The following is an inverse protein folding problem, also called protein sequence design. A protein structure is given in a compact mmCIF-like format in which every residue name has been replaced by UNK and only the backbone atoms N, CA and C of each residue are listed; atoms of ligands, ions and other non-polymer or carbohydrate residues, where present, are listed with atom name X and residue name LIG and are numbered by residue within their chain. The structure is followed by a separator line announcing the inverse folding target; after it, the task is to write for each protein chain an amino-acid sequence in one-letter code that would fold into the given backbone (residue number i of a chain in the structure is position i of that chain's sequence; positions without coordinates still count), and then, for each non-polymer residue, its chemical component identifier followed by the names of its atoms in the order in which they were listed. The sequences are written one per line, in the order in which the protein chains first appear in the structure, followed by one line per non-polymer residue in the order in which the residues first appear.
data_IF_192494529708
#
_entry.id   IF_192494529708
#
_cell.length_a   1.000
_cell.length_b   1.000
_cell.length_c   1.000
_cell.angle_alpha   90.00
_cell.angle_beta   90.00
_cell.angle_gamma   90.00
#
_symmetry.space_group_name_H-M   'P 1'
#
loop_
_entity.id
_entity.type
_entity.pdbx_description
1 polymer ?
#
# COMPACT_ATOMS: atom_id res chain seq x y z
N UNK A 1 -28.65 -0.58 -72.24
CA UNK A 1 -28.24 1.02 -72.38
C UNK A 1 -28.60 1.20 -71.21
N UNK A 2 -27.33 2.35 -70.22
CA UNK A 2 -26.88 3.71 -69.48
C UNK A 2 -27.46 4.39 -70.18
N UNK A 3 -28.11 5.63 -69.36
CA UNK A 3 -27.27 6.48 -69.17
C UNK A 3 -27.76 6.94 -67.32
N UNK A 4 -26.87 6.65 -66.52
CA UNK A 4 -25.84 8.23 -66.08
C UNK A 4 -26.66 8.97 -66.08
N UNK A 5 -26.75 9.60 -64.63
CA UNK A 5 -26.97 10.72 -64.19
C UNK A 5 -26.59 10.74 -62.42
N UNK A 6 -25.49 12.10 -62.31
CA UNK A 6 -24.95 12.21 -61.05
C UNK A 6 -25.90 12.37 -59.70
N UNK A 7 -25.56 11.91 -58.58
CA UNK A 7 -26.21 12.40 -57.69
C UNK A 7 -24.65 11.89 -56.43
N UNK A 8 -24.37 13.44 -56.23
CA UNK A 8 -23.33 14.06 -55.30
C UNK A 8 -23.48 13.61 -54.11
N UNK A 9 -22.05 13.65 -53.65
CA UNK A 9 -21.45 12.93 -52.47
C UNK A 9 -21.76 13.79 -51.25
N UNK A 10 -22.75 13.15 -50.29
CA UNK A 10 -22.50 14.25 -49.05
C UNK A 10 -22.16 13.57 -48.10
N UNK A 11 -20.30 13.38 -47.80
CA UNK A 11 -19.65 12.97 -46.17
C UNK A 11 -20.06 13.66 -45.12
N UNK A 12 -20.94 13.20 -45.06
CA UNK A 12 -21.38 13.20 -42.95
C UNK A 12 -20.11 13.09 -42.49
N UNK A 13 -19.34 13.35 -42.49
CA UNK A 13 -18.06 13.12 -40.77
C UNK A 13 -18.93 13.57 -39.60
N UNK A 14 -19.52 12.40 -39.24
CA UNK A 14 -19.71 12.94 -37.90
C UNK A 14 -18.80 12.76 -36.62
N UNK A 15 -18.03 13.76 -36.60
CA UNK A 15 -17.01 13.79 -35.80
C UNK A 15 -17.28 13.86 -34.03
N UNK A 16 -17.66 12.98 -33.63
CA UNK A 16 -17.81 12.23 -32.60
C UNK A 16 -16.74 12.54 -31.69
N UNK A 17 -17.00 14.10 -31.00
CA UNK A 17 -16.05 14.06 -29.92
C UNK A 17 -16.42 13.54 -28.39
N UNK A 18 -15.32 12.81 -28.62
CA UNK A 18 -15.14 12.01 -26.98
C UNK A 18 -14.74 12.72 -26.18
N UNK A 19 -15.79 14.09 -25.76
CA UNK A 19 -15.37 14.70 -24.26
C UNK A 19 -14.86 14.18 -23.13
N UNK A 20 -13.32 13.75 -23.36
CA UNK A 20 -12.56 13.02 -22.91
C UNK A 20 -12.86 13.79 -21.31
N UNK A 21 -13.81 13.61 -20.42
CA UNK A 21 -14.22 14.34 -19.03
C UNK A 21 -12.90 13.77 -18.89
N UNK A 22 -11.72 14.64 -18.70
CA UNK A 22 -10.76 14.49 -17.30
C UNK A 22 -11.55 14.52 -16.00
N UNK A 23 -11.25 13.00 -15.51
CA UNK A 23 -11.58 12.69 -14.15
C UNK A 23 -11.26 13.42 -13.33
N UNK A 24 -11.52 14.83 -13.36
CA UNK A 24 -11.22 15.25 -11.78
C UNK A 24 -11.03 14.59 -10.71
N UNK A 25 -9.82 13.70 -10.48
CA UNK A 25 -9.71 12.34 -9.15
C UNK A 25 -9.43 13.41 -8.25
N UNK A 26 -10.87 13.44 -7.51
CA UNK A 26 -10.82 13.98 -6.27
C UNK A 26 -10.15 13.04 -5.72
N UNK A 27 -9.30 13.59 -4.71
CA UNK A 27 -8.28 13.00 -3.90
C UNK A 27 -8.95 11.70 -3.23
N UNK A 28 -8.11 10.37 -3.27
CA UNK A 28 -8.95 9.51 -2.64
C UNK A 28 -9.45 9.69 -1.10
N UNK A 29 -10.21 9.71 -0.75
CA UNK A 29 -11.10 10.29 0.70
C UNK A 29 -10.06 9.19 1.61
N UNK A 30 -9.07 9.98 2.83
CA UNK A 30 -8.50 9.36 3.98
C UNK A 30 -8.77 7.93 4.44
N UNK A 31 -10.14 8.26 4.37
CA UNK A 31 -10.86 6.90 5.36
C UNK A 31 -11.98 6.73 4.43
N UNK A 32 -12.54 5.35 4.58
CA UNK A 32 -13.73 4.61 4.19
C UNK A 32 -13.73 3.50 4.47
N UNK A 33 -15.44 3.42 3.92
CA UNK A 33 -15.22 1.38 3.88
C UNK A 33 -15.09 0.74 2.17
N UNK A 34 -14.25 0.11 1.99
CA UNK A 34 -13.58 -0.63 1.09
C UNK A 34 -13.79 -2.35 1.03
N UNK A 35 -14.37 -3.09 0.39
CA UNK A 35 -14.95 -4.29 0.18
C UNK A 35 -13.85 -5.13 -0.21
N UNK A 36 -13.43 -6.24 0.65
CA UNK A 36 -12.33 -6.85 0.61
C UNK A 36 -12.95 -8.59 1.57
N UNK A 37 -11.83 -9.30 1.15
CA UNK A 37 -11.75 -10.90 1.65
C UNK A 37 -10.57 -10.77 2.73
N UNK A 38 -11.35 -10.97 3.76
CA UNK A 38 -10.07 -11.13 5.11
C UNK A 38 -9.88 -12.71 5.50
N UNK A 39 -8.76 -13.25 5.37
CA UNK A 39 -8.48 -14.57 5.63
C UNK A 39 -8.00 -14.30 7.02
N UNK A 40 -8.58 -15.55 8.23
CA UNK A 40 -9.00 -15.29 9.36
C UNK A 40 -7.28 -16.75 9.73
N UNK A 41 -7.45 -16.90 10.97
CA UNK A 41 -5.63 -17.68 11.20
C UNK A 41 -6.12 -18.84 11.28
N UNK A 42 -7.98 -19.18 11.32
CA UNK A 42 -8.01 -20.51 11.11
C UNK A 42 -8.44 -21.21 9.75
N UNK A 43 -7.73 -20.18 8.70
CA UNK A 43 -8.24 -20.31 7.09
C UNK A 43 -9.46 -19.87 6.82
N UNK A 44 -10.50 -19.76 7.59
CA UNK A 44 -11.56 -19.59 6.99
C UNK A 44 -11.29 -18.01 6.61
N UNK A 45 -12.30 -17.64 5.56
CA UNK A 45 -12.30 -16.20 4.30
C UNK A 45 -13.79 -16.26 5.09
N UNK A 46 -13.82 -14.24 5.21
CA UNK A 46 -15.16 -14.01 4.74
C UNK A 46 -14.90 -12.53 4.15
N UNK A 47 -16.18 -12.62 3.34
CA UNK A 47 -16.07 -10.82 2.77
C UNK A 47 -16.43 -9.95 3.47
N UNK A 48 -16.58 -8.67 3.44
CA UNK A 48 -16.79 -7.79 4.57
C UNK A 48 -16.37 -6.45 3.82
N UNK A 49 -17.48 -5.23 4.17
CA UNK A 49 -16.37 -3.74 4.23
C UNK A 49 -16.03 -3.65 5.09
N UNK A 50 -14.70 -3.43 4.93
CA UNK A 50 -13.45 -3.41 5.81
C UNK A 50 -13.25 -1.42 5.93
N UNK A 51 -13.36 -1.40 7.07
CA UNK A 51 -13.34 0.31 7.48
C UNK A 51 -11.30 0.62 7.45
N UNK A 52 -10.97 1.04 6.22
CA UNK A 52 -9.87 1.89 6.04
C UNK A 52 -9.59 2.98 6.29
N UNK A 53 -8.46 3.51 7.01
CA UNK A 53 -8.56 5.50 7.16
C UNK A 53 -6.69 5.02 6.93
N UNK A 54 -5.90 5.86 5.87
CA UNK A 54 -4.71 6.01 5.37
C UNK A 54 -4.57 6.79 6.12
N UNK A 55 -4.98 8.55 6.64
CA UNK A 55 -4.55 9.16 7.90
C UNK A 55 -4.50 8.34 9.08
N UNK A 56 -5.10 7.56 9.45
CA UNK A 56 -5.30 6.76 10.43
C UNK A 56 -4.44 5.62 10.62
N UNK A 57 -3.83 5.24 9.72
CA UNK A 57 -3.32 3.65 9.46
C UNK A 57 -2.99 2.54 10.78
N UNK A 58 -2.43 3.39 11.61
CA UNK A 58 -2.49 2.71 13.18
C UNK A 58 -3.46 1.81 13.66
N UNK A 59 -4.98 2.29 12.71
CA UNK A 59 -6.05 1.57 13.42
C UNK A 59 -6.21 0.64 12.85
N UNK A 60 -6.34 0.20 11.55
CA UNK A 60 -6.41 -0.91 10.61
C UNK A 60 -5.25 -1.79 10.36
N UNK A 61 -3.67 -1.21 10.70
CA UNK A 61 -2.65 -2.27 11.36
C UNK A 61 -2.97 -3.35 12.60
N UNK A 62 -3.81 -2.49 13.27
CA UNK A 62 -3.89 -3.37 14.96
C UNK A 62 -5.27 -3.81 15.10
N UNK A 63 -6.54 -3.89 14.69
CA UNK A 63 -7.52 -4.38 13.94
C UNK A 63 -8.16 -3.94 12.71
N UNK A 64 -8.70 -4.87 12.28
CA UNK A 64 -10.23 -4.73 11.63
C UNK A 64 -11.52 -4.37 12.60
N UNK A 65 -12.12 -3.28 11.41
CA UNK A 65 -13.74 -3.10 11.64
C UNK A 65 -14.21 -3.08 10.50
N UNK A 66 -15.56 -4.09 10.87
CA UNK A 66 -16.32 -4.39 9.34
C UNK A 66 -17.61 -3.83 9.29
N UNK A 67 -18.28 -4.03 8.11
CA UNK A 67 -19.72 -3.62 8.40
C UNK A 67 -20.26 -4.90 7.41
N UNK A 68 -21.43 -5.16 7.12
CA UNK A 68 -22.30 -5.77 6.24
C UNK A 68 -22.42 -5.41 5.03
N UNK A 69 -22.91 -5.68 4.38
CA UNK A 69 -23.39 -5.19 2.96
C UNK A 69 -24.82 -4.40 2.98
N UNK A 70 -25.14 -4.74 3.91
CA UNK A 70 -27.07 -3.82 4.03
C UNK A 70 -26.62 -2.99 4.55
N UNK A 71 -25.44 -2.96 5.58
CA UNK A 71 -25.08 -1.83 6.76
C UNK A 71 -24.32 -0.91 5.66
N UNK A 72 -23.47 -1.09 4.88
CA UNK A 72 -22.51 -0.76 3.86
C UNK A 72 -23.32 -0.13 3.15
N UNK A 73 -24.89 -0.55 2.16
CA UNK A 73 -26.02 -0.06 1.38
C UNK A 73 -26.82 1.32 2.15
N UNK A 74 -26.27 1.57 3.56
CA UNK A 74 -26.74 2.33 3.88
C UNK A 74 -26.15 3.89 4.40
N UNK A 75 -24.94 2.96 4.89
CA UNK A 75 -23.96 4.00 4.88
C UNK A 75 -23.60 4.87 3.70
N UNK A 76 -23.67 4.47 2.60
CA UNK A 76 -23.41 5.05 1.15
C UNK A 76 -24.32 5.94 0.70
N UNK A 77 -25.52 5.92 1.71
CA UNK A 77 -26.83 7.13 1.81
C UNK A 77 -26.92 7.94 2.47
N UNK A 78 -25.21 7.90 2.91
CA UNK A 78 -24.83 8.81 4.28
C UNK A 78 -25.57 8.68 5.66
N UNK A 79 -26.37 7.39 5.81
CA UNK A 79 -26.97 7.21 6.85
C UNK A 79 -25.62 6.87 8.24
N UNK A 80 -26.06 7.10 9.47
CA UNK A 80 -25.19 6.72 10.48
C UNK A 80 -25.37 5.14 11.27
N UNK A 81 -24.18 4.72 10.65
CA UNK A 81 -23.92 3.28 11.29
C UNK A 81 -23.72 2.69 12.69
N UNK A 82 -25.13 1.91 13.18
CA UNK A 82 -24.49 1.76 14.55
C UNK A 82 -23.65 1.03 15.20
N UNK A 83 -23.15 1.36 16.45
CA UNK A 83 -21.88 0.46 17.02
C UNK A 83 -21.59 -1.08 17.03
N UNK A 84 -23.39 -1.61 16.90
CA UNK A 84 -23.74 -2.89 17.42
C UNK A 84 -23.64 -3.38 15.57
N UNK A 85 -23.53 -2.64 15.10
CA UNK A 85 -23.60 -2.87 13.07
C UNK A 85 -21.83 -3.33 12.83
N UNK A 86 -21.33 -2.34 13.74
CA UNK A 86 -19.45 -2.64 13.38
C UNK A 86 -19.15 -3.96 14.53
N UNK A 87 -18.60 -4.97 13.16
CA UNK A 87 -17.49 -5.93 14.33
C UNK A 87 -16.01 -5.98 13.80
N UNK A 88 -15.99 -6.71 15.13
CA UNK A 88 -14.38 -5.86 14.98
C UNK A 88 -12.93 -7.10 15.19
N UNK A 89 -12.09 -7.16 14.81
CA UNK A 89 -11.35 -8.50 14.54
C UNK A 89 -9.82 -8.16 15.02
N UNK A 90 -9.45 -8.38 16.12
CA UNK A 90 -7.86 -8.25 16.55
C UNK A 90 -6.88 -8.97 15.78
N UNK A 91 -6.26 -8.34 15.36
CA UNK A 91 -5.11 -8.62 14.33
C UNK A 91 -4.63 -10.03 14.88
N UNK A 92 -4.84 -10.29 15.92
CA UNK A 92 -4.34 -12.18 16.31
C UNK A 92 -4.78 -13.31 15.16
N UNK A 93 -6.23 -12.57 15.44
CA UNK A 93 -7.65 -13.17 14.35
C UNK A 93 -7.37 -13.61 13.16
N UNK A 94 -6.16 -12.56 12.79
CA UNK A 94 -6.45 -12.75 11.51
C UNK A 94 -4.91 -12.58 10.41
N UNK A 95 -4.83 -13.50 8.97
CA UNK A 95 -3.82 -14.37 8.59
C UNK A 95 -3.21 -12.96 7.93
N UNK A 96 -4.41 -12.13 6.90
CA UNK A 96 -4.60 -11.23 6.28
C UNK A 96 -5.52 -10.87 5.32
N UNK A 97 -5.88 -9.52 4.49
CA UNK A 97 -7.36 -9.60 3.66
C UNK A 97 -6.32 -8.34 2.59
N UNK A 98 -7.62 -9.05 1.50
CA UNK A 98 -7.64 -8.40 0.28
C UNK A 98 -8.47 -7.40 -0.38
N UNK A 99 -7.90 -5.99 -0.46
CA UNK A 99 -9.57 -5.10 -0.59
C UNK A 99 -9.93 -5.55 -2.40
N UNK A 100 -11.11 -5.31 -2.45
CA UNK A 100 -11.11 -4.71 -3.76
C UNK A 100 -10.68 -4.48 -4.85
N UNK A 101 -9.45 -3.10 -4.17
CA UNK A 101 -8.91 -2.48 -5.20
C UNK A 101 -7.29 -3.54 -5.41
N UNK A 102 -7.37 -4.66 -4.95
CA UNK A 102 -6.05 -5.57 -5.19
C UNK A 102 -4.76 -5.47 -4.01
N UNK A 103 -5.16 -4.31 -3.47
CA UNK A 103 -4.62 -4.18 -2.05
C UNK A 103 -4.22 -5.19 -1.09
N UNK A 104 -3.30 -5.83 -0.73
CA UNK A 104 -2.92 -6.96 -0.22
C UNK A 104 -2.16 -6.78 1.12
N UNK A 105 -2.82 -6.89 2.45
CA UNK A 105 -2.02 -6.61 4.12
C UNK A 105 -2.00 -8.08 4.42
N UNK A 106 -1.08 -8.57 4.92
CA UNK A 106 -0.48 -9.39 5.71
C UNK A 106 0.09 -9.33 6.87
N UNK A 107 -0.59 -10.11 8.19
CA UNK A 107 0.04 -10.08 9.14
C UNK A 107 1.36 -10.34 9.71
N UNK A 108 2.09 -9.57 10.18
CA UNK A 108 3.26 -10.14 10.07
C UNK A 108 3.67 -9.28 11.48
N UNK A 109 5.01 -9.75 12.01
CA UNK A 109 5.24 -9.51 13.45
C UNK A 109 6.17 -8.34 13.58
N UNK A 110 6.67 -7.37 14.05
CA UNK A 110 7.56 -6.33 13.77
C UNK A 110 7.48 -5.27 14.80
N UNK A 111 9.18 -5.34 15.12
CA UNK A 111 9.78 -4.40 16.08
C UNK A 111 10.18 -3.31 15.92
N UNK A 112 9.82 -2.09 16.20
CA UNK A 112 10.44 -0.81 16.04
C UNK A 112 11.63 -0.21 16.93
N UNK A 113 12.98 -0.52 16.20
CA UNK A 113 14.35 -0.70 16.97
C UNK A 113 14.52 0.89 17.19
N UNK A 114 14.00 1.86 16.30
CA UNK A 114 13.83 3.33 16.46
C UNK A 114 12.67 3.91 17.62
N UNK A 115 12.16 3.10 18.22
CA UNK A 115 11.60 4.03 19.61
C UNK A 115 12.45 3.90 20.77
N UNK A 116 12.23 5.13 21.19
CA UNK A 116 12.92 5.29 22.44
C UNK A 116 12.65 4.53 23.27
N UNK A 117 10.84 4.17 23.59
CA UNK A 117 10.38 3.29 24.69
C UNK A 117 11.00 1.28 24.55
N UNK A 118 11.33 1.14 25.28
CA UNK A 118 11.73 -0.37 24.99
C UNK A 118 10.64 -1.03 25.22
N UNK A 119 9.39 -0.66 25.81
CA UNK A 119 8.41 -1.62 24.89
C UNK A 119 7.60 -1.58 23.94
N UNK A 120 7.99 -0.46 22.83
CA UNK A 120 7.84 -0.40 21.45
C UNK A 120 8.63 -1.24 21.11
N UNK A 121 10.09 -1.62 21.25
CA UNK A 121 11.09 -1.88 20.70
C UNK A 121 10.55 -3.99 20.46
N UNK A 122 10.01 -3.98 21.59
CA UNK A 122 8.83 -5.62 21.34
C UNK A 122 8.24 -5.80 20.08
N UNK A 123 8.40 -7.10 19.71
CA UNK A 123 7.49 -7.07 18.49
C UNK A 123 6.77 -7.19 18.36
N UNK A 124 5.77 -6.77 17.62
CA UNK A 124 4.07 -6.43 17.48
C UNK A 124 3.26 -7.01 16.73
N UNK A 125 2.24 -7.99 16.49
CA UNK A 125 1.88 -8.04 15.32
C UNK A 125 0.55 -6.88 14.59
N UNK A 126 1.16 -6.93 13.48
CA UNK A 126 -0.10 -5.55 12.60
C UNK A 126 -0.04 -6.50 11.10
N UNK A 127 -1.20 -5.77 10.75
CA UNK A 127 -1.87 -6.39 9.16
C UNK A 127 -0.76 -4.81 8.15
N UNK A 128 -0.04 -5.20 7.75
CA UNK A 128 0.85 -4.48 7.05
C UNK A 128 0.59 -4.37 5.17
N UNK A 129 0.68 -3.50 4.85
CA UNK A 129 0.70 -3.50 3.22
C UNK A 129 1.70 -4.26 2.21
N UNK A 130 0.94 -5.13 1.80
CA UNK A 130 2.32 -5.60 0.22
C UNK A 130 2.16 -4.77 -0.88
N UNK A 131 3.48 -4.06 -1.03
CA UNK A 131 3.70 -3.54 -1.77
C UNK A 131 4.85 -4.03 -3.02
N UNK A 132 5.30 -5.09 -2.47
CA UNK A 132 5.87 -6.24 -3.51
C UNK A 132 6.30 -7.44 -2.48
N UNK A 133 6.27 -8.52 -3.68
CA UNK A 133 6.24 -9.47 -3.44
C UNK A 133 7.15 -10.75 -4.13
N UNK A 134 7.70 -11.66 -3.15
CA UNK A 134 8.85 -12.07 -3.96
C UNK A 134 10.03 -12.98 -2.85
N UNK A 135 11.21 -13.03 -3.78
CA UNK A 135 11.79 -13.45 -2.29
C UNK A 135 12.58 -12.46 -1.63
N UNK A 136 12.10 -10.73 -1.87
CA UNK A 136 11.96 -9.52 -1.04
C UNK A 136 10.58 -9.64 -0.89
N UNK A 137 9.66 -9.72 0.12
CA UNK A 137 8.68 -9.13 0.49
C UNK A 137 8.76 -7.21 0.47
N UNK A 138 8.47 -6.30 0.31
CA UNK A 138 8.14 -5.10 0.56
C UNK A 138 7.03 -4.79 0.92
N UNK A 139 6.76 -4.40 2.60
CA UNK A 139 5.44 -4.27 3.14
C UNK A 139 5.83 -2.40 3.60
N UNK A 140 4.52 -2.15 3.43
CA UNK A 140 4.89 -0.33 3.73
C UNK A 140 3.85 -0.11 5.13
N UNK A 141 4.30 0.21 6.40
CA UNK A 141 3.86 0.76 7.85
C UNK A 141 3.39 2.16 7.78
N UNK A 142 2.32 2.30 7.33
CA UNK A 142 1.60 4.21 8.03
C UNK A 142 2.22 3.95 9.33
N UNK A 143 2.38 5.46 9.22
CA UNK A 143 2.62 6.31 10.75
C UNK A 143 1.80 6.12 12.05
N UNK A 144 2.36 6.01 12.85
CA UNK A 144 1.97 5.35 14.45
C UNK A 144 2.04 6.79 15.45
N UNK A 145 0.88 7.76 15.93
CA UNK A 145 1.05 8.73 16.81
C UNK A 145 1.78 7.97 18.09
N UNK A 146 3.55 8.20 18.41
CA UNK A 146 3.79 7.63 19.72
C UNK A 146 3.74 8.51 20.79
N UNK A 147 3.05 7.37 21.91
CA UNK A 147 2.62 7.93 22.75
C UNK A 147 1.71 9.49 23.25
N UNK A 148 0.94 9.40 22.15
CA UNK A 148 -0.13 10.51 22.80
C UNK A 148 0.87 11.62 22.18
N UNK A 149 1.68 12.03 22.24
CA UNK A 149 2.65 12.95 21.27
C UNK A 149 2.48 12.83 19.74
N UNK A 150 1.72 13.68 18.91
CA UNK A 150 1.75 13.93 17.41
C UNK A 150 2.82 14.77 17.46
N UNK A 151 4.10 14.35 16.48
CA UNK A 151 5.19 15.11 16.55
C UNK A 151 4.72 16.05 15.56
N UNK A 152 5.49 17.40 15.87
CA UNK A 152 4.96 18.91 15.27
C UNK A 152 4.71 18.75 13.57
N UNK A 153 5.77 18.49 12.94
CA UNK A 153 5.01 18.15 11.34
C UNK A 153 3.52 17.25 11.41
N UNK A 154 3.47 16.46 11.87
CA UNK A 154 1.94 15.94 11.99
C UNK A 154 1.08 16.32 12.58
N UNK A 155 1.32 16.88 13.61
CA UNK A 155 0.43 17.85 13.85
C UNK A 155 0.35 19.12 13.55
N UNK A 156 1.11 19.62 12.35
CA UNK A 156 0.38 20.80 11.86
C UNK A 156 -0.24 20.51 10.61
N UNK A 157 -0.26 19.42 9.73
CA UNK A 157 -0.59 18.80 8.94
C UNK A 157 -1.74 19.01 9.39
N UNK A 158 -2.11 17.57 10.70
CA UNK A 158 -3.48 17.48 11.28
C UNK A 158 -4.27 18.62 11.47
N UNK A 159 -3.32 19.76 11.81
CA UNK A 159 -4.12 21.05 11.85
C UNK A 159 -4.73 21.73 10.40
N UNK A 160 -3.77 21.83 10.04
CA UNK A 160 -4.00 22.18 8.46
C UNK A 160 -5.02 21.28 7.82
N UNK A 161 -5.18 20.32 7.95
CA UNK A 161 -6.38 19.31 7.76
C UNK A 161 -6.24 19.18 5.98
N UNK A 162 -7.34 19.02 5.41
CA UNK A 162 -7.56 18.80 3.99
C UNK A 162 -6.42 18.11 3.17
N UNK A 163 -6.18 19.10 1.58
CA UNK A 163 -5.00 18.26 1.14
C UNK A 163 -3.71 18.05 1.86
N UNK A 164 -3.15 18.88 1.99
CA UNK A 164 -2.36 18.96 2.85
C UNK A 164 -2.07 17.84 3.82
N UNK A 165 -2.91 17.41 5.28
CA UNK A 165 -2.56 16.30 5.68
C UNK A 165 -3.04 15.25 5.02
N UNK A 166 -3.64 15.12 4.06
CA UNK A 166 -3.33 13.98 3.31
C UNK A 166 -1.98 13.62 2.37
N UNK A 167 -1.34 14.49 1.94
CA UNK A 167 -0.26 14.65 1.12
C UNK A 167 0.86 14.16 2.35
N UNK A 168 1.16 14.51 3.67
CA UNK A 168 1.88 13.74 4.47
C UNK A 168 1.77 12.67 4.41
N UNK A 169 0.74 12.28 5.46
CA UNK A 169 0.57 10.87 5.32
C UNK A 169 0.47 10.18 4.23
N UNK A 170 0.67 9.95 3.09
CA UNK A 170 0.82 9.96 1.74
C UNK A 170 2.68 9.82 1.57
N UNK A 171 2.91 10.63 2.36
CA UNK A 171 5.09 10.94 2.32
C UNK A 171 5.56 10.08 3.78
N UNK A 172 4.90 9.88 4.18
CA UNK A 172 5.28 9.61 5.95
C UNK A 172 5.20 8.22 6.06
N UNK A 173 6.07 7.23 5.58
CA UNK A 173 5.73 5.91 6.40
C UNK A 173 6.97 5.32 6.42
N UNK A 174 6.84 4.28 7.33
CA UNK A 174 7.91 2.96 7.43
C UNK A 174 7.90 2.41 6.11
N UNK A 175 9.15 2.16 5.52
CA UNK A 175 9.56 0.75 4.81
C UNK A 175 10.02 -0.25 5.09
N UNK A 176 9.50 -1.32 5.41
CA UNK A 176 9.81 -2.72 6.19
C UNK A 176 10.24 -3.78 4.80
N UNK A 177 11.43 -4.88 4.66
CA UNK A 177 11.39 -5.79 4.22
C UNK A 177 11.53 -7.04 4.97
N UNK A 178 11.38 -8.11 4.21
CA UNK A 178 11.61 -9.67 4.39
C UNK A 178 12.04 -10.37 3.11
N UNK A 179 13.55 -10.56 3.31
CA UNK A 179 14.00 -11.57 2.37
C UNK A 179 13.94 -12.84 3.09
N UNK A 180 13.87 -13.40 2.18
CA UNK A 180 13.75 -15.40 1.83
C UNK A 180 12.28 -15.93 2.93
N UNK A 181 11.21 -15.00 3.39
CA UNK A 181 10.31 -15.25 4.07
C UNK A 181 11.25 -15.47 5.26
N UNK A 182 12.19 -14.58 5.83
CA UNK A 182 12.98 -14.70 7.25
C UNK A 182 11.90 -14.20 8.38
N UNK A 183 11.74 -14.57 9.62
CA UNK A 183 11.07 -14.82 10.42
C UNK A 183 10.14 -13.22 10.95
N UNK A 184 10.64 -12.24 10.74
CA UNK A 184 10.23 -10.54 10.89
C UNK A 184 10.83 -9.95 10.19
N UNK A 185 9.57 -9.06 9.57
CA UNK A 185 10.22 -7.78 8.49
C UNK A 185 11.50 -6.69 9.62
N UNK A 186 12.33 -6.10 8.27
CA UNK A 186 13.37 -5.30 9.07
C UNK A 186 12.83 -4.01 8.51
N UNK A 187 13.19 -2.67 9.66
CA UNK A 187 13.19 -1.65 8.86
C UNK A 187 14.41 -1.23 7.24
N UNK A 188 14.03 -0.71 6.39
CA UNK A 188 14.86 -0.77 5.28
C UNK A 188 15.99 0.58 5.79
N UNK A 189 15.66 0.98 6.85
CA UNK A 189 16.69 2.48 6.73
C UNK A 189 17.85 1.64 7.74
N UNK A 190 17.74 0.50 8.16
CA UNK A 190 18.79 -0.73 9.00
C UNK A 190 19.01 -1.48 7.85
N UNK A 191 19.07 -1.10 6.60
CA UNK A 191 19.41 -2.50 5.64
C UNK A 191 20.78 -1.82 5.04
N UNK A 192 21.90 -3.08 4.85
CA UNK A 192 23.04 -2.62 3.98
C UNK A 192 22.58 -2.83 2.92
N UNK A 193 21.92 -2.45 1.68
CA UNK A 193 21.86 -2.70 0.52
C UNK A 193 22.56 -3.86 -0.08
N UNK A 194 24.15 -3.26 -0.55
CA UNK A 194 24.95 -4.57 -0.50
C UNK A 194 24.55 -5.63 -0.02
N UNK A 195 24.79 -6.24 1.11
CA UNK A 195 24.24 -7.09 1.57
C UNK A 195 22.41 -7.71 1.21
N UNK A 196 21.58 -6.80 1.24
CA UNK A 196 20.27 -7.34 0.56
C UNK A 196 20.09 -7.42 -0.73
N UNK A 197 20.77 -7.33 -1.86
CA UNK A 197 20.77 -7.53 -2.80
C UNK A 197 22.18 -7.78 -3.79
N UNK A 198 23.33 -8.01 -3.03
CA UNK A 198 23.99 -8.15 -3.53
C UNK A 198 24.36 -9.95 -3.67
N UNK A 199 23.45 -10.38 -3.81
CA UNK A 199 24.00 -12.07 -4.43
C UNK A 199 23.22 -12.23 -5.66
N UNK A 200 22.66 -11.32 -6.11
CA UNK A 200 22.28 -11.28 -7.90
C UNK A 200 23.27 -10.07 -8.36
N UNK A 201 23.83 -11.04 -9.23
CA UNK A 201 24.91 -9.97 -9.84
C UNK A 201 24.25 -8.69 -10.64
N UNK A 202 23.37 -9.02 -11.60
CA UNK A 202 22.87 -8.25 -12.61
C UNK A 202 22.52 -7.13 -11.43
N UNK A 203 21.58 -7.26 -10.95
CA UNK A 203 20.97 -6.19 -9.96
C UNK A 203 22.35 -5.61 -8.94
N UNK A 204 22.89 -5.86 -8.30
CA UNK A 204 24.28 -5.62 -8.66
C UNK A 204 24.98 -4.88 -9.24
N UNK A 205 25.07 -4.87 -10.45
CA UNK A 205 25.50 -4.11 -11.63
C UNK A 205 25.27 -2.90 -11.98
N UNK A 206 23.13 -3.36 -12.05
CA UNK A 206 22.67 -2.12 -12.25
C UNK A 206 22.71 -0.77 -11.24
N UNK A 207 23.39 -1.20 -10.11
CA UNK A 207 22.91 -0.48 -8.80
C UNK A 207 24.46 0.24 -8.90
N UNK A 208 25.38 -0.29 -9.33
CA UNK A 208 26.96 0.01 -9.02
C UNK A 208 27.06 0.96 -10.64
N UNK A 209 25.99 0.94 -11.25
CA UNK A 209 26.09 1.69 -12.86
C UNK A 209 24.85 2.86 -12.28
N UNK A 210 24.35 3.17 -11.27
CA UNK A 210 23.57 3.73 -11.02
C UNK A 210 22.09 4.09 -11.92
N UNK A 211 21.92 2.95 -12.61
CA UNK A 211 20.48 2.37 -13.01
C UNK A 211 19.41 3.35 -12.37
N UNK A 212 19.54 2.65 -11.13
CA UNK A 212 18.10 2.86 -10.04
C UNK A 212 18.28 4.58 -9.91
N UNK A 213 17.63 5.12 -9.61
CA UNK A 213 17.09 6.07 -9.47
C UNK A 213 17.75 6.65 -7.83
N UNK A 214 18.61 6.26 -7.22
CA UNK A 214 18.34 5.06 -6.16
C UNK A 214 19.74 6.13 -4.63
N UNK A 215 20.76 6.80 -5.62
CA UNK A 215 21.86 6.95 -4.29
C UNK A 215 21.30 8.36 -3.74
N UNK A 216 20.79 8.80 -3.89
CA UNK A 216 20.29 10.30 -3.08
C UNK A 216 19.09 10.04 -2.47
N UNK A 217 18.00 9.41 -2.41
CA UNK A 217 16.91 9.03 -1.59
C UNK A 217 17.65 8.27 -0.30
N UNK A 218 18.30 7.45 -0.53
CA UNK A 218 19.17 6.70 0.61
C UNK A 218 19.59 7.25 1.78
N UNK A 219 20.66 8.51 1.00
CA UNK A 219 21.39 9.11 1.37
C UNK A 219 20.53 10.17 2.68
N UNK A 220 19.03 10.32 2.18
CA UNK A 220 18.56 12.00 2.43
C UNK A 220 18.06 11.45 3.72
N UNK A 221 18.34 12.54 4.79
CA UNK A 221 17.71 12.61 6.13
C UNK A 221 16.55 12.14 6.27
N UNK A 222 15.90 11.36 6.55
CA UNK A 222 14.16 11.29 7.37
C UNK A 222 13.60 12.52 7.37
N UNK A 223 12.64 12.46 7.52
CA UNK A 223 12.22 14.14 8.24
C UNK A 223 12.06 13.14 9.78
N UNK A 224 11.97 11.93 10.05
CA UNK A 224 11.81 11.03 10.94
C UNK A 224 12.45 10.05 10.81
N UNK A 225 13.57 9.44 11.70
CA UNK A 225 14.65 8.75 11.84
C UNK A 225 14.40 7.31 11.11
N UNK A 226 12.94 7.23 11.06
CA UNK A 226 12.70 5.50 10.31
C UNK A 226 11.99 5.92 9.29
N UNK A 227 11.62 6.59 8.67
CA UNK A 227 10.37 7.08 7.53
C UNK A 227 11.21 7.68 6.11
N UNK A 228 10.14 6.95 4.92
CA UNK A 228 10.29 6.68 4.38
C UNK A 228 9.50 7.33 3.60
N UNK A 229 9.42 8.19 2.14
CA UNK A 229 8.41 8.89 1.20
C UNK A 229 7.78 7.98 0.02
N UNK A 230 7.03 8.26 -0.72
CA UNK A 230 6.78 7.92 -2.44
C UNK A 230 8.17 7.83 -2.95
N UNK A 231 8.98 8.73 -2.94
CA UNK A 231 10.24 8.83 -4.10
C UNK A 231 11.24 7.70 -3.73
N UNK A 232 11.12 7.79 -2.48
CA UNK A 232 12.37 6.54 -2.06
C UNK A 232 12.02 5.28 -2.58
N UNK A 233 9.99 5.04 -2.09
CA UNK A 233 9.39 3.88 -2.02
C UNK A 233 9.47 3.39 -3.76
N UNK A 234 9.03 4.12 -4.75
CA UNK A 234 8.98 3.68 -6.04
C UNK A 234 10.50 3.31 -6.84
N UNK A 235 11.66 4.02 -5.54
CA UNK A 235 12.52 3.63 -6.49
C UNK A 235 13.50 2.45 -5.57
N UNK A 236 12.96 2.02 -4.68
CA UNK A 236 13.36 0.91 -4.09
C UNK A 236 12.51 -0.36 -5.20
N UNK A 237 11.11 -0.03 -5.03
CA UNK A 237 10.67 -1.18 -6.24
C UNK A 237 10.99 -1.53 -7.33
N UNK A 238 11.84 -0.44 -7.88
CA UNK A 238 12.25 -0.77 -9.25
C UNK A 238 13.56 -1.73 -8.61
N UNK A 239 14.23 -1.59 -7.68
CA UNK A 239 15.45 -2.69 -7.71
C UNK A 239 14.56 -3.94 -6.97
N UNK A 240 14.01 -3.69 -6.16
CA UNK A 240 13.10 -4.78 -5.59
C UNK A 240 12.35 -5.61 -6.71
N UNK A 241 11.66 -5.35 -7.68
CA UNK A 241 10.83 -5.87 -8.83
C UNK A 241 11.95 -6.58 -9.97
N UNK A 242 13.64 -5.77 -10.24
CA UNK A 242 14.32 -6.23 -11.00
C UNK A 242 15.07 -7.97 -10.03
N UNK A 243 15.32 -7.73 -8.74
CA UNK A 243 15.50 -8.55 -7.83
C UNK A 243 14.75 -10.03 -7.88
N UNK A 244 13.32 -9.89 -8.05
CA UNK A 244 12.34 -11.02 -7.35
C UNK A 244 11.81 -11.59 -8.90
N UNK A 245 12.02 -10.60 -10.20
CA UNK A 245 11.82 -10.68 -11.47
C UNK A 245 12.64 -11.72 -12.15
N UNK A 246 13.97 -11.69 -11.83
CA UNK A 246 15.09 -12.52 -12.36
C UNK A 246 15.01 -14.11 -11.48
N UNK A 247 14.09 -13.74 -10.65
CA UNK A 247 14.26 -14.85 -9.24
C UNK A 247 13.03 -15.87 -10.27
N UNK A 248 12.21 -15.02 -10.57
CA UNK A 248 10.54 -15.59 -11.13
C UNK A 248 10.63 -17.09 -12.02
N UNK A 249 11.75 -17.51 -12.92
CA UNK A 249 12.05 -18.00 -13.95
C UNK A 249 11.97 -19.48 -13.62
N UNK A 250 12.19 -20.02 -11.78
CA UNK A 250 12.17 -21.22 -11.04
C UNK A 250 10.50 -21.78 -10.86
N UNK A 251 9.42 -20.53 -10.73
CA UNK A 251 8.50 -21.20 -10.16
C UNK A 251 6.90 -21.44 -10.69
N UNK A 252 7.05 -21.63 -11.93
CA UNK A 252 5.66 -22.18 -12.42
C UNK A 252 5.80 -23.20 -12.22
N UNK A 253 6.27 -24.21 -11.93
CA UNK A 253 5.83 -25.71 -11.76
C UNK A 253 5.44 -26.42 -10.89
N UNK A 254 4.58 -25.69 -9.98
CA UNK A 254 3.78 -26.14 -8.90
C UNK A 254 2.37 -25.78 -8.17
N UNK A 255 1.56 -25.73 -9.56
CA UNK A 255 -0.02 -25.64 -9.62
C UNK A 255 -0.65 -26.06 -10.68
N UNK A 256 0.05 -26.93 -11.41
CA UNK A 256 -1.01 -27.79 -11.79
C UNK A 256 -0.70 -29.23 -11.85
N UNK A 257 -1.82 -29.90 -10.41
CA UNK A 257 -2.43 -31.04 -10.64
C UNK A 257 -3.53 -31.00 -10.02
#
# INVERSE_FOLDING_TARGET
MKPKTNLIILLLFLGVLVTSTASVNEPEPCSGYERGTITLKNGKTLEAYIYIDYCNSHLFQMALRTIDEKTYKKYAKGKKIKKKAIEKYKVKEIRGFVLESGKEFRQVKYANLFSQKNTDKLPRRQLLEVVADGKITIFKRGYRTQNGFIYKPVMDAVLAGGPEHVEFMRNNFEILYQKDRSKNPKNIRNANLKNLFGDNPEVLQKFQNGDYSFRIEFQREASFSANCDRAFLDALLEMVQDYNGTTQEVLVSYYQN
#
